data_IF_604016845987
#
_entry.id   IF_604016845987
#
_cell.length_a   1.000
_cell.length_b   1.000
_cell.length_c   1.000
_cell.angle_alpha   90.00
_cell.angle_beta   90.00
_cell.angle_gamma   90.00
#
_symmetry.space_group_name_H-M   'P 1'
#
loop_
_entity.id
_entity.type
_entity.pdbx_description
1 polymer ?
#
# COMPACT_ATOMS: atom_id res chain seq x y z
N UNK A 1 -5.09 19.36 -14.16
CA UNK A 1 -5.55 18.14 -12.87
C UNK A 1 -4.21 18.12 -12.30
N UNK A 2 -4.14 18.20 -11.21
CA UNK A 2 -3.15 17.73 -10.36
C UNK A 2 -3.23 16.33 -9.97
N UNK A 3 -2.00 16.28 -10.53
CA UNK A 3 -1.49 14.70 -10.01
C UNK A 3 -1.32 14.25 -8.98
N UNK A 4 -1.96 13.60 -7.88
CA UNK A 4 -1.54 14.04 -6.57
C UNK A 4 -1.14 12.31 -6.43
N UNK A 5 0.63 12.45 -6.33
CA UNK A 5 1.06 11.53 -6.35
C UNK A 5 1.28 11.21 -4.91
N UNK A 6 1.01 9.58 -4.43
CA UNK A 6 1.11 8.70 -3.38
C UNK A 6 2.24 8.66 -3.15
N UNK A 7 2.43 8.90 -1.70
CA UNK A 7 3.52 8.38 -1.10
C UNK A 7 4.20 6.91 -0.94
N UNK A 8 5.09 7.04 -1.16
CA UNK A 8 5.61 5.60 -1.14
C UNK A 8 6.84 5.05 -0.06
N UNK A 9 6.62 3.87 0.75
CA UNK A 9 8.18 3.62 1.44
C UNK A 9 8.63 2.48 0.78
N UNK A 10 9.95 2.57 0.29
CA UNK A 10 10.52 1.37 -0.34
C UNK A 10 11.32 0.79 0.51
N UNK A 11 11.47 -0.56 0.37
CA UNK A 11 12.57 -1.73 0.53
C UNK A 11 13.20 -2.22 -0.65
N UNK A 12 14.20 -1.51 -0.83
CA UNK A 12 15.09 -1.81 -2.16
C UNK A 12 15.53 -3.49 -1.71
N UNK A 13 15.72 -4.29 -3.50
CA UNK A 13 16.07 -5.42 -3.32
C UNK A 13 17.68 -5.86 -3.10
N UNK A 14 18.02 -6.90 -2.46
CA UNK A 14 19.12 -7.17 -2.62
C UNK A 14 20.15 -8.09 -3.53
N UNK A 15 19.44 -8.07 -4.56
CA UNK A 15 19.66 -9.19 -5.66
C UNK A 15 19.25 -8.59 -6.82
N UNK A 16 19.61 -8.25 -7.81
CA UNK A 16 19.19 -7.83 -8.97
C UNK A 16 17.70 -7.85 -9.15
N UNK A 17 16.74 -6.91 -9.38
CA UNK A 17 15.45 -6.55 -9.27
C UNK A 17 14.45 -7.86 -10.23
N UNK A 18 13.88 -8.62 -9.68
CA UNK A 18 13.02 -9.64 -10.93
C UNK A 18 11.64 -9.42 -10.47
N UNK A 19 10.94 -9.12 -9.26
CA UNK A 19 9.65 -8.89 -8.87
C UNK A 19 9.49 -7.48 -8.31
N UNK A 20 8.41 -7.06 -8.42
CA UNK A 20 7.92 -5.76 -7.08
C UNK A 20 6.53 -6.75 -6.68
N UNK A 21 6.94 -6.29 -5.44
CA UNK A 21 5.73 -6.53 -4.61
C UNK A 21 5.29 -5.10 -4.22
N UNK A 22 3.26 -4.86 -4.38
CA UNK A 22 3.20 -3.80 -3.68
C UNK A 22 2.51 -4.02 -2.80
N UNK A 23 2.28 -3.42 -1.30
CA UNK A 23 1.56 -4.20 -0.10
C UNK A 23 0.51 -2.62 0.27
N UNK A 24 -0.55 -2.42 0.47
CA UNK A 24 -1.12 -1.77 1.24
C UNK A 24 -1.92 -1.98 2.33
N UNK A 25 -0.96 -1.07 3.33
CA UNK A 25 -1.48 -0.89 4.47
C UNK A 25 -2.97 -0.72 5.05
N UNK A 26 -3.19 -1.16 6.55
CA UNK A 26 -4.47 -0.61 7.03
C UNK A 26 -4.97 0.63 6.91
N UNK A 27 -6.25 0.61 7.87
CA UNK A 27 -6.76 2.00 7.76
C UNK A 27 -6.29 2.33 9.97
N UNK A 28 -5.40 3.59 9.44
CA UNK A 28 -4.98 3.76 11.28
C UNK A 28 -3.35 3.51 11.11
N UNK A 29 -2.88 2.78 10.27
CA UNK A 29 -1.54 2.49 10.18
C UNK A 29 -0.91 3.43 8.59
N UNK A 30 0.45 3.71 8.83
CA UNK A 30 1.01 3.93 7.33
C UNK A 30 1.98 3.14 6.84
N UNK A 31 2.35 4.29 5.76
CA UNK A 31 3.57 2.79 4.52
C UNK A 31 4.91 2.31 5.60
N UNK A 32 5.31 3.48 6.73
CA UNK A 32 6.79 2.86 6.98
C UNK A 32 6.56 1.85 8.65
N UNK A 33 5.41 2.19 8.83
CA UNK A 33 5.34 0.94 10.22
C UNK A 33 4.53 0.11 9.97
N UNK A 34 4.17 -0.24 8.46
CA UNK A 34 3.48 -1.33 8.23
C UNK A 34 4.97 -2.15 7.51
N UNK A 35 5.44 -1.60 7.32
CA UNK A 35 6.87 -2.22 6.24
C UNK A 35 7.49 -2.55 7.38
N UNK A 36 7.39 -2.00 8.23
CA UNK A 36 8.20 -2.34 9.95
C UNK A 36 7.72 -3.99 10.37
N UNK A 37 6.11 -3.92 10.89
CA UNK A 37 5.68 -4.78 11.28
C UNK A 37 5.82 -6.13 10.24
N UNK A 38 5.82 -6.26 9.08
CA UNK A 38 5.61 -6.82 8.22
C UNK A 38 6.94 -7.46 8.02
N UNK A 39 8.30 -7.08 8.12
CA UNK A 39 9.95 -7.53 7.90
C UNK A 39 9.72 -8.13 9.13
N UNK A 40 8.94 -7.67 10.21
CA UNK A 40 9.72 -8.65 11.64
C UNK A 40 8.55 -10.17 11.00
N UNK A 41 7.97 -10.40 10.66
CA UNK A 41 7.28 -11.82 10.23
C UNK A 41 8.46 -12.66 9.49
N UNK A 42 8.47 -13.60 10.37
CA UNK A 42 9.40 -14.83 9.28
C UNK A 42 8.85 -16.13 8.82
N UNK A 43 8.88 -16.59 7.99
CA UNK A 43 8.52 -18.02 7.48
C UNK A 43 8.33 -18.93 8.47
N UNK A 44 7.71 -20.45 8.09
CA UNK A 44 7.74 -21.64 8.96
C UNK A 44 9.05 -22.16 9.62
N UNK A 45 10.72 -21.42 8.26
CA UNK A 45 11.84 -21.96 8.70
C UNK A 45 12.37 -20.96 9.19
N UNK A 46 11.79 -20.14 9.88
CA UNK A 46 12.43 -19.12 10.28
C UNK A 46 13.13 -18.02 9.78
N UNK A 47 13.33 -18.31 8.54
CA UNK A 47 13.62 -17.08 7.97
C UNK A 47 13.06 -15.51 7.69
N UNK A 48 13.71 -14.58 7.61
CA UNK A 48 12.34 -13.37 7.37
C UNK A 48 12.78 -13.04 5.52
N UNK A 49 11.39 -12.84 5.41
CA UNK A 49 11.32 -12.24 3.81
C UNK A 49 12.24 -11.60 2.83
N UNK A 50 13.15 -10.47 3.43
CA UNK A 50 14.34 -10.08 2.45
C UNK A 50 15.09 -11.12 1.92
N UNK A 51 15.32 -11.80 3.32
CA UNK A 51 16.20 -13.05 2.15
C UNK A 51 15.55 -14.50 1.57
N UNK A 52 14.32 -14.65 1.84
CA UNK A 52 13.86 -15.76 1.03
C UNK A 52 13.75 -14.52 -0.70
N UNK A 53 12.93 -13.73 -0.41
CA UNK A 53 12.81 -12.96 -1.75
C UNK A 53 14.05 -11.53 -1.68
N UNK A 54 15.42 -12.21 -2.29
CA UNK A 54 16.75 -11.21 -2.27
C UNK A 54 16.43 -10.10 -3.50
N UNK A 55 15.87 -10.58 -4.57
CA UNK A 55 15.53 -10.10 -5.88
C UNK A 55 13.94 -9.20 -5.99
N UNK A 56 13.08 -9.03 -5.17
CA UNK A 56 12.17 -8.35 -4.87
C UNK A 56 12.52 -7.06 -4.22
N UNK A 57 11.72 -6.29 -5.13
CA UNK A 57 11.81 -4.66 -4.57
C UNK A 57 10.51 -4.57 -3.90
N UNK A 58 10.15 -4.02 -2.92
CA UNK A 58 8.67 -3.96 -1.74
C UNK A 58 8.69 -2.43 -1.99
N UNK A 59 7.37 -2.40 -2.07
CA UNK A 59 6.79 -0.65 -2.26
C UNK A 59 5.90 -0.86 -1.40
N UNK A 60 5.30 0.06 -0.19
CA UNK A 60 4.15 0.49 0.56
C UNK A 60 3.83 1.82 -0.07
N UNK A 61 2.49 1.78 -0.88
CA UNK A 61 2.06 3.02 -1.14
C UNK A 61 1.34 3.62 0.47
N UNK A 62 1.51 5.02 1.03
CA UNK A 62 0.86 5.47 2.16
C UNK A 62 -0.64 6.68 1.51
N UNK A 63 -1.29 5.76 2.17
CA UNK A 63 -3.00 6.60 2.01
C UNK A 63 -2.54 8.28 2.70
N UNK A 64 -3.38 9.13 2.19
CA UNK A 64 -3.74 10.61 2.33
C UNK A 64 -3.73 10.67 4.05
N UNK A 65 -3.29 11.64 4.75
CA UNK A 65 -4.16 11.60 5.71
C UNK A 65 -5.45 12.64 5.71
N UNK A 66 -6.41 11.87 6.28
CA UNK A 66 -8.23 12.53 6.53
C UNK A 66 -8.58 12.79 7.69
N UNK A 67 -9.50 13.39 7.80
CA UNK A 67 -10.32 13.52 9.12
C UNK A 67 -11.22 12.60 8.81
N UNK A 68 -10.95 12.03 9.95
CA UNK A 68 -12.29 10.51 10.55
C UNK A 68 -13.43 11.19 11.26
N UNK A 69 -14.43 11.43 10.79
CA UNK A 69 -15.23 12.14 11.63
C UNK A 69 -16.08 11.20 13.05
N UNK A 70 -15.94 9.76 12.36
CA UNK A 70 -16.70 8.65 13.42
C UNK A 70 -15.73 8.63 14.79
N UNK A 71 -14.27 8.63 14.56
CA UNK A 71 -13.60 8.48 15.35
C UNK A 71 -12.61 9.73 16.22
N UNK A 72 -12.82 11.17 15.13
CA UNK A 72 -12.20 12.57 15.60
C UNK A 72 -11.05 12.69 15.69
N UNK A 73 -10.26 12.40 14.60
CA UNK A 73 -8.95 11.96 14.57
C UNK A 73 -8.24 12.07 13.14
N UNK A 74 -7.45 12.65 12.91
CA UNK A 74 -6.61 12.77 11.54
C UNK A 74 -5.90 11.40 11.34
N UNK A 75 -5.92 10.52 10.56
CA UNK A 75 -5.15 9.55 10.20
C UNK A 75 -5.52 8.86 8.47
N UNK A 76 -4.39 8.29 8.38
CA UNK A 76 -4.12 7.75 7.11
C UNK A 76 -5.38 6.55 6.86
N UNK A 77 -5.99 6.87 5.30
CA UNK A 77 -6.70 6.08 5.04
C UNK A 77 -7.10 6.19 3.64
N UNK A 78 -7.41 5.38 2.86
CA UNK A 78 -7.88 5.24 1.00
C UNK A 78 -8.96 5.44 1.19
N UNK A 79 -10.06 5.30 2.43
CA UNK A 79 -11.57 5.97 1.81
C UNK A 79 -11.99 6.15 3.16
N UNK A 80 -13.27 7.41 3.16
CA UNK A 80 -13.94 7.59 4.29
C UNK A 80 -15.20 6.37 4.37
N UNK A 81 -15.26 5.62 6.12
CA UNK A 81 -15.97 4.58 6.21
C UNK A 81 -17.20 5.35 7.40
N UNK A 82 -18.91 4.93 7.18
CA UNK A 82 -19.40 5.29 7.91
C UNK A 82 -19.22 4.24 9.04
N UNK A 83 -19.20 3.10 9.04
CA UNK A 83 -18.76 2.10 9.90
C UNK A 83 -17.95 0.81 9.56
N UNK A 84 -17.00 0.54 10.28
CA UNK A 84 -16.11 -0.82 10.24
C UNK A 84 -16.81 -2.24 10.09
N UNK A 85 -17.68 -1.97 11.45
CA UNK A 85 -19.14 -3.11 11.12
C UNK A 85 -20.07 -3.36 10.06
N UNK A 86 -20.25 -2.26 9.38
CA UNK A 86 -21.30 -2.25 8.28
C UNK A 86 -20.70 -1.53 7.19
N UNK A 87 -19.62 -1.86 6.39
CA UNK A 87 -18.81 -1.24 5.30
C UNK A 87 -20.06 -0.84 4.12
N UNK A 88 -20.77 -1.45 4.16
CA UNK A 88 -21.87 -0.64 3.11
C UNK A 88 -22.91 -0.14 3.34
N UNK A 89 -22.75 0.70 4.92
CA UNK A 89 -23.67 1.86 5.31
C UNK A 89 -22.53 3.04 4.62
N UNK A 90 -23.66 3.91 4.03
CA UNK A 90 -23.30 4.83 3.05
C UNK A 90 -22.29 5.07 2.47
N UNK A 91 -22.17 4.31 1.52
CA UNK A 91 -21.15 3.56 0.65
C UNK A 91 -20.66 5.04 -0.19
N UNK A 92 -21.52 5.92 -0.56
CA UNK A 92 -21.62 7.34 -1.52
C UNK A 92 -20.18 7.85 -0.67
N UNK A 93 -19.97 7.72 0.77
CA UNK A 93 -18.79 8.33 1.00
C UNK A 93 -17.57 8.05 0.71
N UNK A 94 -17.42 6.72 0.63
CA UNK A 94 -16.06 5.61 -0.37
C UNK A 94 -15.90 6.16 -1.31
N UNK A 95 -16.99 6.55 -1.92
CA UNK A 95 -17.03 6.61 -3.48
C UNK A 95 -15.43 7.51 -3.70
N UNK A 96 -15.53 8.86 -3.22
CA UNK A 96 -14.36 9.72 -3.73
C UNK A 96 -13.11 9.10 -3.63
N UNK A 97 -12.82 8.39 -1.99
CA UNK A 97 -11.80 8.40 -1.64
C UNK A 97 -11.50 7.18 -2.27
N UNK A 98 -12.23 5.90 -2.82
CA UNK A 98 -11.85 5.28 -3.94
C UNK A 98 -11.57 5.59 -5.16
N UNK A 99 -11.74 6.03 -5.68
CA UNK A 99 -11.13 6.51 -6.79
C UNK A 99 -9.93 7.97 -6.89
N UNK A 100 -10.15 8.46 -5.71
CA UNK A 100 -8.51 8.69 -5.62
C UNK A 100 -7.59 7.88 -5.50
N UNK A 101 -7.69 7.47 -4.05
CA UNK A 101 -6.93 6.32 -4.25
C UNK A 101 -6.35 5.14 -4.91
N UNK A 102 -7.62 4.52 -6.26
CA UNK A 102 -7.27 3.40 -7.02
C UNK A 102 -6.46 4.26 -8.55
N UNK A 103 -6.33 5.76 -8.20
CA UNK A 103 -6.05 6.28 -9.25
C UNK A 103 -4.34 6.52 -9.16
N UNK A 104 -3.91 6.54 -7.66
CA UNK A 104 -2.49 6.91 -6.87
C UNK A 104 -1.79 5.17 -6.88
N UNK A 105 -2.75 4.50 -6.79
CA UNK A 105 -2.34 2.93 -6.65
C UNK A 105 -2.06 2.60 -8.22
N UNK A 106 -2.75 2.71 -8.60
CA UNK A 106 -2.19 2.43 -10.63
C UNK A 106 -1.53 3.37 -11.17
N UNK A 107 -1.31 4.25 -10.73
CA UNK A 107 0.44 5.54 -10.39
C UNK A 107 1.45 4.55 -10.27
N UNK A 108 1.82 4.27 -9.07
CA UNK A 108 2.45 3.20 -8.38
C UNK A 108 2.63 2.39 -9.10
N UNK A 109 1.71 1.33 -9.31
CA UNK A 109 2.07 -0.32 -10.22
C UNK A 109 1.91 0.02 -11.24
N UNK A 110 1.90 1.07 -12.36
CA UNK A 110 2.56 1.34 -13.82
C UNK A 110 3.89 1.63 -13.30
N UNK A 111 4.01 2.46 -12.57
CA UNK A 111 5.72 2.72 -12.19
C UNK A 111 6.49 1.55 -12.00
N UNK A 112 5.93 0.71 -11.36
CA UNK A 112 6.98 -0.31 -10.67
C UNK A 112 6.71 -1.62 -11.93
N UNK A 113 5.89 -1.39 -12.55
CA UNK A 113 5.81 -2.66 -14.16
C UNK A 113 7.08 -1.85 -14.88
N UNK A 114 6.93 -0.74 -15.30
CA UNK A 114 7.65 -0.34 -15.96
C UNK A 114 9.48 -0.45 -15.38
N UNK A 115 9.84 -0.35 -14.38
CA UNK A 115 10.94 -0.52 -13.98
C UNK A 115 11.50 -2.13 -13.76
N UNK A 116 10.75 -2.83 -13.26
CA UNK A 116 10.77 -4.50 -13.30
C UNK A 116 10.64 -5.18 -14.70
N UNK A 117 9.81 -4.41 -15.69
CA UNK A 117 9.81 -5.06 -17.19
C UNK A 117 8.43 -6.11 -17.68
N UNK A 118 7.76 -5.34 -16.92
CA UNK A 118 6.23 -5.87 -17.29
C UNK A 118 5.28 -5.85 -15.75
N UNK A 119 4.00 -5.63 -15.81
CA UNK A 119 3.12 -5.96 -14.98
C UNK A 119 2.89 -7.61 -14.46
N UNK A 120 3.18 -8.50 -14.93
CA UNK A 120 3.62 -9.99 -15.08
C UNK A 120 4.27 -10.30 -13.70
N UNK A 121 5.14 -9.26 -13.41
CA UNK A 121 6.24 -9.24 -12.25
C UNK A 121 5.84 -8.69 -11.14
N UNK A 122 4.89 -7.84 -10.94
CA UNK A 122 4.55 -6.89 -10.12
C UNK A 122 2.62 -7.56 -9.42
N UNK A 123 3.12 -7.52 -8.25
CA UNK A 123 2.09 -8.30 -7.32
C UNK A 123 1.68 -7.02 -6.83
N UNK A 124 0.24 -7.12 -6.16
CA UNK A 124 -0.36 -6.05 -5.74
C UNK A 124 -1.38 -6.45 -4.53
N UNK A 125 -1.25 -6.08 -3.10
CA UNK A 125 -1.39 -6.47 -2.01
C UNK A 125 -2.11 -5.88 -1.15
#
# INVERSE_FOLDING_TARGET
MSTSTVAVHVVAPTAPHTHTIILLHGRGSNAQEFASEFFESQASDARFLANIFPGYKWVFPCAAIRYAETEKEDMHRWFDMASVREPTRRLEMQLQGLRESVKGIWEVLRREAEEVGGYGKVFLG
#
